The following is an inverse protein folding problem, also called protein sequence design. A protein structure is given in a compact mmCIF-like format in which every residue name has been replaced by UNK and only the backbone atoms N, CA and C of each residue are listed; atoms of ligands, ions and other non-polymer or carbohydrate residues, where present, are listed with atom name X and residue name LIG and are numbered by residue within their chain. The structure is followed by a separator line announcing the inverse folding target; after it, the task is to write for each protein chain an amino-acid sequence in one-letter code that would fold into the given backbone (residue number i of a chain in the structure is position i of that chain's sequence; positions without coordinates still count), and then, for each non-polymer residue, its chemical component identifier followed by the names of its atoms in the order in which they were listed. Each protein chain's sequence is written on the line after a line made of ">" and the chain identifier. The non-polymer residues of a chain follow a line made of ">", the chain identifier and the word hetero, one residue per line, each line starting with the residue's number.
data_IF_136203639183
#
_entry.id   IF_136203639183
#
_cell.length_a   1.000
_cell.length_b   1.000
_cell.length_c   1.000
_cell.angle_alpha   90.00
_cell.angle_beta   90.00
_cell.angle_gamma   90.00
#
_symmetry.space_group_name_H-M   'P 1'
#
loop_
_entity.id
_entity.type
_entity.pdbx_description
1 polymer ?
#
# COMPACT_ATOMS: atom_id res chain seq x y z
N UNK A 1 -13.15 -0.67 30.83
CA UNK A 1 -12.22 0.42 31.43
C UNK A 1 -12.91 1.50 32.25
N UNK A 2 -13.97 2.21 32.08
CA UNK A 2 -14.23 2.91 32.82
C UNK A 2 -13.78 4.31 32.73
N UNK A 3 -13.70 4.84 33.98
CA UNK A 3 -12.61 5.90 33.84
C UNK A 3 -11.25 6.01 33.16
N UNK A 4 -10.40 5.06 33.37
CA UNK A 4 -9.06 4.76 32.48
C UNK A 4 -9.22 4.42 31.18
N UNK A 5 -10.35 4.27 30.64
CA UNK A 5 -10.58 4.45 28.89
C UNK A 5 -9.86 5.19 28.36
N UNK A 6 -9.33 6.39 28.64
CA UNK A 6 -8.96 7.58 27.58
C UNK A 6 -7.08 6.87 28.02
N UNK A 7 -6.69 6.60 28.72
CA UNK A 7 -5.14 6.07 28.68
C UNK A 7 -4.95 4.69 27.46
N UNK A 8 -6.47 4.25 26.93
CA UNK A 8 -5.82 3.00 26.31
C UNK A 8 -6.33 3.73 24.46
N UNK A 9 -6.23 4.50 24.33
CA UNK A 9 -6.60 5.23 23.40
C UNK A 9 -5.17 6.41 22.76
N UNK A 10 -5.61 6.37 21.68
CA UNK A 10 -4.48 7.54 21.19
C UNK A 10 -5.43 7.86 19.29
N UNK A 11 -6.01 9.10 19.28
CA UNK A 11 -6.56 9.55 18.12
C UNK A 11 -5.21 10.01 17.25
N UNK A 12 -5.61 9.92 15.76
CA UNK A 12 -4.81 10.85 14.90
C UNK A 12 -5.75 11.57 14.06
N UNK A 13 -5.79 12.82 13.48
CA UNK A 13 -6.64 13.54 13.30
C UNK A 13 -5.63 14.72 12.29
N UNK A 14 -6.33 15.16 11.37
CA UNK A 14 -6.02 16.14 10.85
C UNK A 14 -6.34 17.37 11.56
N UNK A 15 -6.10 18.73 11.43
CA UNK A 15 -5.67 20.09 11.77
C UNK A 15 -7.07 20.74 11.79
N UNK A 16 -7.50 21.04 12.81
CA UNK A 16 -8.58 22.29 12.77
C UNK A 16 -10.05 21.48 13.92
N UNK A 17 -11.03 21.87 13.38
CA UNK A 17 -11.99 21.70 14.10
C UNK A 17 -13.10 20.56 13.50
N UNK A 18 -12.77 19.51 14.40
CA UNK A 18 -13.45 17.94 13.80
C UNK A 18 -14.16 17.03 14.96
N UNK A 19 -15.11 16.36 14.56
CA UNK A 19 -15.37 15.69 15.59
C UNK A 19 -14.27 14.41 16.36
N UNK A 20 -13.25 14.39 15.89
CA UNK A 20 -12.46 13.10 16.63
C UNK A 20 -11.40 14.15 17.17
N UNK A 21 -10.93 15.39 17.07
CA UNK A 21 -10.93 15.92 18.19
C UNK A 21 -11.45 16.52 19.16
N UNK A 22 -12.55 16.89 18.72
CA UNK A 22 -13.67 17.40 19.79
C UNK A 22 -14.15 16.09 20.99
N UNK A 23 -13.61 14.79 20.40
CA UNK A 23 -13.59 13.43 21.00
C UNK A 23 -12.45 13.22 22.09
N UNK A 24 -11.30 13.57 21.49
CA UNK A 24 -10.07 13.61 22.70
C UNK A 24 -10.25 14.97 23.58
N UNK A 25 -10.71 16.12 23.03
CA UNK A 25 -10.68 17.27 24.20
C UNK A 25 -11.75 16.33 25.41
N UNK A 26 -12.99 16.40 25.03
CA UNK A 26 -14.19 15.50 25.78
C UNK A 26 -13.23 14.45 27.02
N UNK A 27 -12.54 13.49 26.30
CA UNK A 27 -12.73 12.05 26.72
C UNK A 27 -11.25 12.43 27.45
N UNK A 28 -9.84 13.31 26.92
CA UNK A 28 -8.86 13.47 27.31
C UNK A 28 -8.09 12.25 26.99
N UNK A 29 -8.27 12.07 25.43
CA UNK A 29 -7.77 11.31 24.67
C UNK A 29 -6.52 12.19 23.69
N UNK A 30 -5.41 11.76 24.39
CA UNK A 30 -4.35 12.06 23.05
C UNK A 30 -4.35 12.21 21.59
N UNK A 31 -4.12 13.51 21.19
CA UNK A 31 -4.84 13.51 19.65
C UNK A 31 -3.16 13.99 18.62
N UNK A 32 -2.93 13.12 18.00
CA UNK A 32 -1.68 13.45 17.02
C UNK A 32 -2.07 14.13 15.88
N UNK A 33 -1.07 15.05 14.96
CA UNK A 33 -1.52 15.49 13.97
C UNK A 33 -1.08 14.51 12.82
N UNK A 34 -2.03 14.26 11.71
CA UNK A 34 -2.40 13.96 10.82
C UNK A 34 -2.19 15.30 9.88
N UNK A 35 -0.93 14.89 8.51
CA UNK A 35 -0.45 15.55 7.69
C UNK A 35 -1.85 16.23 6.48
N UNK A 36 -2.58 17.23 6.80
CA UNK A 36 -3.99 17.46 5.76
C UNK A 36 -3.09 17.13 4.13
N UNK A 37 -2.12 17.46 3.83
CA UNK A 37 -1.47 17.11 2.45
C UNK A 37 -1.35 15.88 2.40
N UNK A 38 -1.33 14.89 3.12
CA UNK A 38 -1.75 13.37 2.83
C UNK A 38 -2.64 12.93 2.75
N UNK A 39 -3.04 12.06 1.58
CA UNK A 39 -4.62 11.41 1.48
C UNK A 39 -3.66 9.90 1.84
N UNK A 40 -5.07 9.23 2.75
CA UNK A 40 -5.02 7.84 3.29
C UNK A 40 -4.25 7.10 2.91
N UNK A 41 -4.40 6.57 1.30
CA UNK A 41 -3.46 5.81 0.54
C UNK A 41 -2.42 6.09 0.51
N UNK A 42 -1.76 7.02 1.15
CA UNK A 42 -0.76 7.37 1.27
C UNK A 42 0.14 6.80 2.27
N UNK A 43 -0.51 7.11 3.44
CA UNK A 43 -0.23 7.16 4.65
C UNK A 43 0.33 6.52 5.53
N UNK A 44 0.65 5.52 5.19
CA UNK A 44 1.40 4.31 5.97
C UNK A 44 2.47 4.34 6.61
N UNK A 45 3.89 4.85 6.00
CA UNK A 45 4.31 6.04 6.35
C UNK A 45 4.72 6.96 7.26
N UNK A 46 3.15 7.49 7.62
CA UNK A 46 3.05 8.53 8.28
C UNK A 46 2.73 7.67 9.71
N UNK A 47 1.96 8.73 10.96
CA UNK A 47 1.62 8.26 12.04
C UNK A 47 0.77 7.67 12.07
N UNK A 48 0.20 7.03 11.19
CA UNK A 48 -1.38 6.70 10.88
C UNK A 48 -0.76 5.01 10.50
N UNK A 49 -0.08 4.87 9.49
CA UNK A 49 1.26 3.58 10.04
C UNK A 49 2.18 2.99 10.99
N UNK A 50 2.53 4.15 11.14
CA UNK A 50 4.16 4.30 12.13
C UNK A 50 4.10 3.38 13.74
N UNK A 51 3.09 4.62 13.82
CA UNK A 51 2.36 4.01 15.36
C UNK A 51 1.85 2.78 15.84
N UNK A 52 0.79 2.07 14.61
CA UNK A 52 0.57 1.00 14.95
C UNK A 52 1.60 0.02 14.55
N UNK A 53 2.93 0.37 14.13
CA UNK A 53 4.14 -0.53 13.88
C UNK A 53 5.35 -0.43 15.01
N UNK A 54 5.15 0.17 15.51
CA UNK A 54 6.11 0.64 16.27
C UNK A 54 5.58 -0.26 17.90
N UNK A 55 3.93 0.00 17.91
CA UNK A 55 3.34 -0.78 19.09
C UNK A 55 3.53 -2.08 18.86
N UNK A 56 3.70 -2.95 17.30
CA UNK A 56 3.94 -4.00 17.30
C UNK A 56 5.49 -4.24 17.02
N UNK A 57 6.74 -3.66 17.64
CA UNK A 57 7.34 -4.03 17.97
C UNK A 57 8.68 -3.73 16.27
N UNK A 58 8.06 -2.72 15.20
CA UNK A 58 8.66 -2.77 14.42
C UNK A 58 9.57 -1.21 14.32
N UNK A 59 11.10 -1.34 13.96
CA UNK A 59 11.16 0.01 13.70
C UNK A 59 11.12 1.11 12.81
N UNK A 60 10.65 2.18 13.53
CA UNK A 60 10.19 3.23 12.57
C UNK A 60 11.09 3.63 11.36
N UNK A 61 12.63 3.55 12.25
CA UNK A 61 13.45 4.58 11.12
C UNK A 61 13.78 3.03 10.00
N UNK A 62 14.12 2.28 10.20
CA UNK A 62 14.00 1.37 9.59
C UNK A 62 13.13 1.27 8.27
N UNK A 63 12.01 0.92 8.81
CA UNK A 63 11.17 1.17 7.89
C UNK A 63 10.75 2.86 7.12
N UNK A 64 10.85 3.87 7.28
CA UNK A 64 11.62 4.97 6.41
C UNK A 64 12.48 4.82 5.56
N UNK A 65 13.31 4.18 6.29
CA UNK A 65 14.70 4.28 5.56
C UNK A 65 14.59 3.42 4.36
N UNK A 66 14.10 2.40 4.62
CA UNK A 66 13.76 1.36 3.35
C UNK A 66 12.68 1.66 2.35
N UNK A 67 11.83 2.67 2.28
CA UNK A 67 10.96 3.39 1.45
C UNK A 67 12.15 4.80 0.99
N UNK A 68 12.77 5.35 1.73
CA UNK A 68 13.81 6.64 1.18
C UNK A 68 14.66 5.63 0.08
N UNK A 69 15.31 4.73 0.23
CA UNK A 69 16.45 4.03 -0.13
C UNK A 69 15.31 3.95 -2.09
N UNK A 70 14.72 3.60 -1.49
CA UNK A 70 13.78 2.81 -2.99
C UNK A 70 13.18 4.40 -3.85
N UNK A 71 12.96 5.33 -3.56
CA UNK A 71 12.66 6.83 -3.49
C UNK A 71 13.67 7.74 -4.24
N UNK A 72 14.67 7.34 -3.41
CA UNK A 72 15.67 8.94 -3.37
C UNK A 72 16.30 8.87 -4.93
N UNK A 73 16.72 7.66 -5.33
CA UNK A 73 17.02 7.80 -6.45
C UNK A 73 16.47 8.50 -7.80
N UNK A 74 14.86 8.22 -7.04
CA UNK A 74 13.95 8.98 -8.64
C UNK A 74 13.89 10.59 -8.52
N UNK A 75 14.15 10.87 -7.09
CA UNK A 75 13.76 12.16 -6.81
C UNK A 75 14.96 13.11 -7.17
N UNK A 76 16.15 12.15 -6.77
CA UNK A 76 17.47 12.70 -7.07
C UNK A 76 17.37 13.07 -8.89
N UNK A 77 16.49 12.48 -9.48
CA UNK A 77 16.64 12.60 -10.71
C UNK A 77 18.16 11.43 -11.48
N UNK A 78 18.22 10.35 -10.92
CA UNK A 78 18.72 9.37 -11.67
C UNK A 78 18.03 8.64 -12.97
N UNK A 79 18.65 8.21 -13.39
CA UNK A 79 18.15 7.71 -15.09
C UNK A 79 16.63 6.67 -14.63
N UNK A 80 15.76 6.84 -15.19
CA UNK A 80 14.35 5.83 -14.79
C UNK A 80 15.11 4.32 -15.01
N UNK A 81 15.64 4.23 -16.34
CA UNK A 81 16.71 2.95 -16.71
C UNK A 81 17.09 2.30 -15.48
N UNK A 82 17.88 3.09 -14.18
CA UNK A 82 18.29 2.34 -13.34
C UNK A 82 17.68 2.34 -12.52
N UNK A 83 16.41 3.01 -11.86
CA UNK A 83 15.44 3.03 -10.77
C UNK A 83 14.14 1.61 -11.15
N UNK A 84 14.28 0.73 -9.88
CA UNK A 84 13.70 -0.38 -10.12
C UNK A 84 11.81 -0.25 -10.05
N UNK A 85 11.16 1.16 -9.27
CA UNK A 85 10.15 1.13 -9.12
C UNK A 85 9.98 1.82 -10.57
N UNK A 86 10.65 2.97 -11.03
CA UNK A 86 10.48 3.56 -12.38
C UNK A 86 10.01 2.20 -13.59
N UNK A 87 11.23 1.30 -13.76
CA UNK A 87 10.94 0.44 -14.46
C UNK A 87 9.59 -0.33 -14.35
N UNK A 88 9.28 -0.75 -13.58
CA UNK A 88 7.92 -1.72 -13.14
C UNK A 88 6.50 -0.90 -13.40
N UNK A 89 7.30 0.44 -13.30
CA UNK A 89 5.76 1.29 -13.41
C UNK A 89 5.85 1.84 -15.28
N UNK A 90 6.75 1.21 -15.93
CA UNK A 90 7.18 1.62 -17.25
C UNK A 90 6.31 0.81 -18.00
N UNK A 91 7.03 -0.47 -17.43
CA UNK A 91 6.54 -1.99 -17.26
C UNK A 91 4.70 -2.13 -17.91
N UNK A 92 4.40 -1.91 -16.74
CA UNK A 92 3.12 -2.05 -16.37
C UNK A 92 2.23 -1.43 -17.09
N UNK A 93 2.58 -0.29 -17.84
CA UNK A 93 2.04 0.70 -18.59
C UNK A 93 2.17 0.30 -19.88
N UNK A 94 3.89 -0.21 -20.60
CA UNK A 94 3.45 -0.75 -21.67
C UNK A 94 2.61 -1.82 -22.37
N UNK A 95 2.81 -2.68 -21.04
CA UNK A 95 2.18 -4.16 -21.26
C UNK A 95 0.56 -3.37 -21.26
N UNK A 96 -0.12 -2.78 -20.38
CA UNK A 96 -1.03 -2.56 -20.49
C UNK A 96 -1.38 -1.83 -22.36
N UNK A 97 -0.67 -1.07 -22.57
CA UNK A 97 -0.90 -0.48 -23.69
C UNK A 97 -1.01 -0.98 -24.72
N UNK A 98 0.42 -1.54 -25.39
CA UNK A 98 0.96 -2.60 -26.45
C UNK A 98 0.39 -3.83 -26.69
N UNK A 99 -0.51 -4.50 -25.57
CA UNK A 99 -0.83 -6.11 -25.10
C UNK A 99 -1.44 -6.16 -24.53
N UNK A 100 -2.80 -5.05 -24.12
CA UNK A 100 -3.72 -5.12 -23.81
C UNK A 100 -3.86 -5.94 -22.13
N UNK A 101 -2.76 -5.83 -21.78
CA UNK A 101 -2.95 -6.29 -20.15
C UNK A 101 -4.10 -5.47 -19.41
N UNK A 102 -4.73 -5.97 -18.84
CA UNK A 102 -6.20 -5.42 -17.95
C UNK A 102 -6.35 -6.28 -16.28
N UNK A 103 -5.20 -6.79 -16.49
CA UNK A 103 -4.69 -7.46 -15.22
C UNK A 103 -3.89 -7.64 -14.31
N UNK A 104 -3.47 -6.87 -13.71
CA UNK A 104 -2.36 -7.11 -12.28
C UNK A 104 -2.43 -7.80 -11.49
N UNK A 105 -1.76 -9.06 -11.36
CA UNK A 105 -1.82 -9.91 -10.44
C UNK A 105 -0.62 -9.65 -9.21
N UNK A 106 -1.12 -9.62 -7.93
CA UNK A 106 -0.14 -9.48 -7.25
C UNK A 106 0.16 -10.53 -6.17
N UNK A 107 1.41 -11.69 -6.43
CA UNK A 107 1.52 -13.05 -6.16
C UNK A 107 2.33 -13.16 -5.17
N UNK A 108 2.20 -13.19 -3.55
CA UNK A 108 4.00 -13.27 -2.69
C UNK A 108 3.11 -14.93 -2.51
N UNK A 109 4.59 -15.34 -2.17
CA UNK A 109 4.91 -16.71 -1.46
C UNK A 109 5.68 -16.54 -0.09
N UNK A 110 5.14 -15.59 0.12
CA UNK A 110 4.94 -15.82 1.90
C UNK A 110 3.34 -15.48 2.39
N UNK A 111 3.23 -16.51 3.16
CA UNK A 111 2.09 -16.13 4.19
C UNK A 111 1.96 -14.75 4.99
N UNK A 112 2.99 -14.20 5.48
CA UNK A 112 3.18 -12.73 6.19
C UNK A 112 2.70 -11.88 4.72
N UNK A 113 2.93 -11.93 3.61
CA UNK A 113 2.81 -10.81 2.34
C UNK A 113 1.57 -11.03 2.42
N UNK A 114 0.35 -11.92 3.21
CA UNK A 114 -0.73 -11.57 2.65
C UNK A 114 -1.57 -10.10 2.96
N UNK A 115 -1.74 -9.58 3.69
CA UNK A 115 -1.73 -8.08 4.14
C UNK A 115 -1.23 -7.41 2.94
N UNK A 116 0.03 -7.29 2.81
CA UNK A 116 0.74 -6.40 1.56
C UNK A 116 -0.62 -6.75 0.66
N UNK A 117 -0.37 -7.69 0.08
CA UNK A 117 -1.13 -8.20 -1.34
C UNK A 117 -2.63 -7.22 -1.41
N UNK A 118 -3.31 -7.17 -0.37
CA UNK A 118 -4.52 -6.70 0.44
C UNK A 118 -4.31 -5.12 0.28
N UNK A 119 -3.32 -4.71 1.08
CA UNK A 119 -2.62 -2.93 0.80
C UNK A 119 -2.98 -2.69 -0.61
N UNK A 120 -1.78 -3.42 -1.49
CA UNK A 120 -1.88 -3.06 -3.05
C UNK A 120 -2.48 -3.04 -4.04
N UNK A 121 -4.14 -4.18 -3.64
CA UNK A 121 -5.30 -4.19 -4.33
C UNK A 121 -6.26 -3.10 -4.08
N UNK A 122 -6.58 -2.53 -2.49
CA UNK A 122 -6.92 -1.50 -2.31
C UNK A 122 -6.30 0.24 -2.78
N UNK A 123 -5.27 0.41 -2.92
CA UNK A 123 -4.31 1.48 -3.32
C UNK A 123 -4.00 1.50 -4.53
N UNK A 124 -4.17 0.30 -5.39
CA UNK A 124 -3.80 0.38 -7.10
C UNK A 124 -5.80 0.46 -7.61
N UNK A 125 -6.58 0.21 -6.94
CA UNK A 125 -8.21 0.01 -7.42
C UNK A 125 -8.28 1.69 -6.93
N UNK A 126 -7.98 2.49 -5.65
CA UNK A 126 -8.76 3.50 -5.49
C UNK A 126 -7.42 4.86 -6.46
N UNK A 127 -6.65 4.47 -6.55
CA UNK A 127 -6.05 5.59 -7.41
C UNK A 127 -5.97 5.32 -8.87
N UNK A 128 -6.50 4.49 -9.48
CA UNK A 128 -6.81 3.84 -11.12
C UNK A 128 -8.34 4.24 -11.18
N UNK A 129 -8.31 4.18 -12.23
CA UNK A 129 -10.24 3.73 -12.82
C UNK A 129 -10.80 5.47 -13.28
N UNK A 130 -9.60 6.21 -13.89
CA UNK A 130 -9.97 7.50 -14.47
C UNK A 130 -10.12 7.66 -16.29
N UNK A 131 -11.21 7.85 -16.76
CA UNK A 131 -10.83 8.07 -18.17
C UNK A 131 -11.43 6.70 -18.36
N UNK A 132 -11.91 5.59 -18.15
CA UNK A 132 -11.73 4.00 -18.48
C UNK A 132 -10.44 3.27 -18.62
N UNK A 133 -9.08 4.15 -18.26
CA UNK A 133 -8.02 3.90 -17.87
C UNK A 133 -7.66 2.96 -16.64
N UNK A 134 -6.73 1.50 -16.75
CA UNK A 134 -6.43 1.18 -15.83
C UNK A 134 -6.07 -0.37 -15.48
N UNK A 135 -5.56 -1.28 -14.87
CA UNK A 135 -6.12 -2.45 -14.67
C UNK A 135 -6.39 -3.10 -13.18
N UNK A 136 -6.97 -4.25 -13.51
CA UNK A 136 -7.38 -4.65 -11.98
C UNK A 136 -6.89 -5.07 -11.50
N UNK A 137 -6.28 -4.73 -9.94
CA UNK A 137 -5.43 -5.66 -9.01
C UNK A 137 -6.10 -6.93 -8.98
N UNK A 138 -5.67 -7.76 -8.67
CA UNK A 138 -6.08 -9.38 -8.09
C UNK A 138 -4.67 -9.71 -7.44
N UNK A 139 -5.47 -10.84 -6.18
CA UNK A 139 -4.52 -11.24 -5.33
C UNK A 139 -4.25 -12.44 -5.55
N UNK A 140 -3.41 -13.43 -5.38
CA UNK A 140 -2.97 -14.47 -5.35
C UNK A 140 -1.93 -14.97 -4.33
N UNK A 141 -1.70 -16.05 -3.54
CA UNK A 141 -0.83 -16.59 -2.59
C UNK A 141 -0.47 -17.84 -3.45
N UNK A 142 1.37 -17.37 -3.05
CA UNK A 142 1.93 -18.71 -3.96
C UNK A 142 2.24 -19.58 -2.98
N UNK A 143 1.89 -20.88 -2.79
CA UNK A 143 1.63 -21.70 -4.00
C UNK A 143 0.11 -21.88 -3.50
N UNK A 144 -0.61 -21.73 -3.31
CA UNK A 144 -1.99 -21.60 -2.80
C UNK A 144 -2.92 -21.97 -4.09
N UNK A 145 -2.43 -20.74 -4.76
CA UNK A 145 -3.01 -20.25 -6.07
C UNK A 145 -2.75 -20.33 -7.02
N UNK A 146 -1.34 -21.08 -7.34
CA UNK A 146 -0.84 -22.48 -8.34
C UNK A 146 -1.72 -23.04 -8.49
N UNK A 147 -2.73 -23.93 -7.40
CA UNK A 147 -3.51 -25.27 -7.53
C UNK A 147 -4.98 -24.32 -7.82
N UNK A 148 -5.59 -23.45 -6.71
CA UNK A 148 -6.98 -22.77 -8.03
C UNK A 148 -6.99 -21.85 -8.68
N UNK A 149 -6.08 -21.53 -9.53
CA UNK A 149 -6.04 -20.28 -10.44
C UNK A 149 -5.03 -20.21 -11.43
N UNK A 150 -4.36 -22.10 -11.44
CA UNK A 150 -3.09 -21.72 -12.41
C UNK A 150 -4.24 -22.35 -13.73
N UNK A 151 -5.04 -23.21 -14.16
CA UNK A 151 -5.52 -23.39 -15.08
C UNK A 151 -5.82 -21.84 -15.90
N UNK A 152 -6.47 -21.00 -15.20
CA UNK A 152 -6.51 -19.72 -16.15
C UNK A 152 -5.90 -18.76 -15.93
N UNK A 153 -4.61 -18.84 -15.35
CA UNK A 153 -3.99 -18.17 -15.52
C UNK A 153 -2.80 -18.62 -17.09
N UNK A 154 -2.67 -20.03 -17.22
CA UNK A 154 -1.98 -20.20 -18.01
C UNK A 154 -2.52 -20.76 -19.38
N UNK A 155 -3.69 -21.22 -19.45
CA UNK A 155 -4.84 -21.64 -20.72
C UNK A 155 -5.63 -20.38 -21.06
N UNK A 156 -6.29 -19.51 -20.32
CA UNK A 156 -6.77 -18.35 -20.43
C UNK A 156 -6.69 -17.10 -21.00
N UNK A 157 -7.17 -16.29 -21.03
CA UNK A 157 -7.08 -14.78 -21.88
C UNK A 157 -5.20 -14.30 -21.08
N UNK A 158 -4.52 -14.00 -22.22
CA UNK A 158 -3.36 -13.50 -21.76
C UNK A 158 -3.67 -12.33 -21.79
N UNK A 159 -4.39 -11.92 -20.83
CA UNK A 159 -4.82 -10.30 -20.24
C UNK A 159 -4.06 -9.99 -18.42
N UNK A 160 -3.35 -10.76 -17.97
CA UNK A 160 -2.44 -10.58 -17.31
C UNK A 160 -0.86 -10.36 -16.80
N UNK A 161 -0.68 -9.21 -16.08
CA UNK A 161 0.52 -9.26 -15.58
C UNK A 161 0.93 -9.82 -13.81
N UNK A 162 1.74 -10.79 -13.80
CA UNK A 162 2.42 -11.16 -12.22
C UNK A 162 3.48 -10.40 -11.95
N UNK A 163 3.15 -10.19 -10.70
CA UNK A 163 4.14 -9.32 -9.89
C UNK A 163 4.52 -10.82 -8.12
N UNK A 164 5.48 -11.50 -8.67
CA UNK A 164 5.62 -12.68 -7.67
C UNK A 164 6.92 -11.56 -6.99
N UNK A 165 6.39 -11.88 -5.38
CA UNK A 165 7.40 -11.67 -4.37
C UNK A 165 7.65 -13.27 -3.51
N UNK A 166 9.19 -12.68 -3.92
CA UNK A 166 10.52 -14.22 -3.13
C UNK A 166 10.94 -13.45 -2.14
N UNK A 167 11.01 -14.92 -1.05
CA UNK A 167 12.37 -14.18 -0.05
C UNK A 167 13.38 -14.55 -0.40
#
# INVERSE_FOLDING_TARGET
>A
LGEAAAGHFTLIAGPGDNPLRNAGTVFGIPVLDHDPGLGGRFSVLSSVGILPGMIAGLDPVALRQGAADALLPIIEGRDPADCPPAIGAALSYALHRERGLAITVMMPYLDQLVPFSQWFQQLWAESLGKDGKGTSPVRALGTVDQHSQLQLFLDGPQDKMFTLITA
#
